data_IF_440604535554
#
_entry.id   IF_440604535554
#
_cell.length_a   1.000
_cell.length_b   1.000
_cell.length_c   1.000
_cell.angle_alpha   90.00
_cell.angle_beta   90.00
_cell.angle_gamma   90.00
#
_symmetry.space_group_name_H-M   'P 1'
#
loop_
_entity.id
_entity.type
_entity.pdbx_description
1 polymer ?
#
# COMPACT_ATOMS: atom_id res chain seq x y z
N UNK A 1 28.62 4.79 -11.00
CA UNK A 1 27.55 4.56 -9.58
C UNK A 1 26.57 3.95 -9.74
N UNK A 2 25.78 2.67 -9.04
CA UNK A 2 25.02 2.01 -9.68
C UNK A 2 23.30 2.37 -9.18
N UNK A 3 23.18 3.57 -9.28
CA UNK A 3 21.98 4.45 -8.42
C UNK A 3 20.43 3.64 -9.67
N UNK A 4 19.70 3.28 -9.06
CA UNK A 4 18.23 3.10 -9.81
C UNK A 4 18.63 1.56 -10.11
N UNK A 5 19.84 0.84 -9.53
CA UNK A 5 19.77 -0.40 -10.15
C UNK A 5 18.78 -1.31 -8.79
N UNK A 6 18.38 -2.77 -8.39
CA UNK A 6 18.14 -3.05 -7.53
C UNK A 6 18.23 -3.56 -6.03
N UNK A 7 19.93 -3.22 -6.40
CA UNK A 7 20.98 -3.47 -4.88
C UNK A 7 20.47 -1.69 -4.59
N UNK A 8 20.39 -0.85 -5.49
CA UNK A 8 20.20 0.51 -4.92
C UNK A 8 19.05 1.41 -5.42
N UNK A 9 18.08 1.00 -5.39
CA UNK A 9 16.84 1.60 -5.53
C UNK A 9 16.86 3.43 -5.18
N UNK A 10 15.96 4.20 -5.85
CA UNK A 10 15.74 5.42 -6.04
C UNK A 10 14.64 5.47 -4.82
N UNK A 11 15.08 6.80 -3.98
CA UNK A 11 13.97 7.02 -3.06
C UNK A 11 13.08 7.77 -3.26
N UNK A 12 11.89 7.19 -3.71
CA UNK A 12 10.32 7.86 -4.42
C UNK A 12 10.89 8.85 -3.59
N UNK A 13 10.19 10.06 -4.25
CA UNK A 13 9.87 11.52 -3.35
C UNK A 13 11.07 11.52 -2.13
N UNK A 14 12.01 11.19 -2.64
CA UNK A 14 13.00 10.78 -1.21
C UNK A 14 12.95 10.64 0.22
N UNK A 15 11.74 9.86 0.20
CA UNK A 15 11.51 9.10 1.50
C UNK A 15 12.62 8.01 1.57
N UNK A 16 13.09 7.68 2.82
CA UNK A 16 13.95 6.43 3.20
C UNK A 16 12.55 6.15 4.58
N UNK A 17 12.68 4.66 4.12
CA UNK A 17 11.79 4.21 5.07
C UNK A 17 12.16 3.83 6.41
N UNK A 18 13.81 3.52 6.65
CA UNK A 18 14.01 2.97 7.83
C UNK A 18 14.12 4.42 8.41
N UNK A 19 14.72 5.88 7.85
CA UNK A 19 14.65 7.05 8.89
C UNK A 19 13.16 6.92 9.46
N UNK A 20 12.06 6.91 8.77
CA UNK A 20 10.90 7.14 8.61
C UNK A 20 10.35 6.49 9.90
N UNK A 21 10.81 5.19 9.82
CA UNK A 21 9.95 4.22 10.47
C UNK A 21 10.93 4.46 12.01
N UNK A 22 12.19 4.47 12.03
CA UNK A 22 13.05 5.01 13.28
C UNK A 22 12.59 6.32 14.23
N UNK A 23 12.16 7.47 12.87
CA UNK A 23 11.26 8.55 13.72
C UNK A 23 9.90 7.97 14.50
N UNK A 24 8.98 6.90 13.82
CA UNK A 24 7.73 6.92 14.35
C UNK A 24 7.96 6.05 15.46
N UNK A 25 8.62 4.91 15.30
CA UNK A 25 9.09 4.29 16.60
C UNK A 25 9.79 5.11 17.86
N UNK A 26 10.42 6.47 17.78
CA UNK A 26 11.02 7.17 18.90
C UNK A 26 9.97 8.41 19.33
N UNK A 27 9.41 8.51 18.56
CA UNK A 27 7.86 9.55 19.14
C UNK A 27 7.10 8.75 19.46
N UNK A 28 7.05 7.54 19.35
CA UNK A 28 5.65 6.77 19.99
C UNK A 28 4.56 6.69 18.91
N UNK A 29 4.47 7.54 17.38
CA UNK A 29 3.50 7.43 16.93
C UNK A 29 3.39 6.44 15.23
N UNK A 30 2.12 6.67 15.03
CA UNK A 30 2.09 6.22 13.46
C UNK A 30 2.46 6.39 12.42
N UNK A 31 2.88 5.84 11.44
CA UNK A 31 3.01 6.58 10.32
C UNK A 31 2.13 7.17 9.43
N UNK A 32 2.53 8.50 8.92
CA UNK A 32 0.98 9.20 8.07
C UNK A 32 2.17 9.58 7.17
N UNK A 33 1.63 9.19 6.09
CA UNK A 33 2.28 9.52 4.43
C UNK A 33 1.85 10.88 4.20
N UNK A 34 2.59 11.39 4.19
CA UNK A 34 2.32 13.16 3.50
C UNK A 34 2.70 13.10 1.88
N UNK A 35 3.17 12.57 1.00
CA UNK A 35 3.03 12.41 -0.11
C UNK A 35 2.01 11.24 -0.66
N UNK A 36 1.62 10.65 0.27
CA UNK A 36 -0.01 10.11 -0.33
C UNK A 36 -0.82 9.74 1.08
N UNK A 37 -1.42 10.80 0.94
CA UNK A 37 -2.23 11.27 2.54
C UNK A 37 -3.50 10.78 2.46
N UNK A 38 -4.66 10.63 3.61
CA UNK A 38 -5.48 9.47 3.45
C UNK A 38 -6.51 10.13 2.93
N UNK A 39 -6.72 11.16 2.06
CA UNK A 39 -7.43 11.86 1.76
C UNK A 39 -8.22 11.66 0.42
N UNK A 40 -9.74 12.61 -0.05
CA UNK A 40 -10.54 11.75 -1.49
C UNK A 40 -9.17 11.72 -2.60
N UNK A 41 -8.49 13.03 -2.67
CA UNK A 41 -7.77 13.36 -3.97
C UNK A 41 -6.75 11.50 -4.58
N UNK A 42 -5.98 10.93 -3.05
CA UNK A 42 -5.33 9.87 -3.25
C UNK A 42 -6.09 8.92 -3.83
N UNK A 43 -7.73 8.87 -3.97
CA UNK A 43 -8.29 7.81 -4.62
C UNK A 43 -8.21 7.77 -6.06
N UNK A 44 -8.32 9.08 -6.34
CA UNK A 44 -7.97 9.50 -7.83
C UNK A 44 -8.90 10.74 -8.21
N UNK A 45 -9.32 11.19 -9.43
CA UNK A 45 -9.85 12.04 -9.82
C UNK A 45 -11.23 11.58 -10.78
N UNK A 46 -11.77 12.39 -10.96
CA UNK A 46 -13.47 12.10 -11.99
C UNK A 46 -14.21 11.17 -11.51
N UNK A 47 -14.69 9.42 -12.06
CA UNK A 47 -14.66 8.64 -11.27
C UNK A 47 -14.51 8.09 -9.96
N UNK A 48 -13.04 8.31 -9.86
CA UNK A 48 -12.76 8.13 -8.03
C UNK A 48 -12.34 9.50 -8.06
N UNK A 49 -12.71 10.66 -8.03
CA UNK A 49 -12.61 11.81 -7.45
C UNK A 49 -13.38 12.30 -5.80
N UNK A 50 -13.78 13.31 -5.45
CA UNK A 50 -14.07 13.19 -4.19
C UNK A 50 -15.50 13.18 -4.69
N UNK A 51 -15.96 13.46 -5.54
CA UNK A 51 -17.56 13.53 -5.95
C UNK A 51 -18.47 12.73 -6.51
N UNK A 52 -17.34 11.51 -6.36
CA UNK A 52 -17.82 10.00 -7.43
C UNK A 52 -18.94 9.71 -6.13
N UNK A 53 -19.50 8.29 -6.31
CA UNK A 53 -20.67 8.02 -5.64
C UNK A 53 -19.84 6.52 -5.15
N UNK A 54 -18.90 6.30 -6.01
CA UNK A 54 -17.80 4.86 -5.98
C UNK A 54 -16.89 5.05 -4.71
N UNK A 55 -16.71 6.60 -4.33
CA UNK A 55 -15.80 7.38 -3.43
C UNK A 55 -16.46 7.84 -1.87
N UNK A 56 -18.00 7.80 -2.19
CA UNK A 56 -18.54 8.24 -1.24
C UNK A 56 -18.59 7.32 0.21
N UNK A 57 -18.22 7.94 1.54
CA UNK A 57 -18.25 7.27 2.57
C UNK A 57 -17.13 5.83 2.75
N UNK A 58 -16.22 6.38 1.73
CA UNK A 58 -14.73 5.45 2.13
C UNK A 58 -14.31 6.16 3.49
N UNK A 59 -13.86 4.93 4.02
CA UNK A 59 -12.86 5.47 5.54
C UNK A 59 -11.23 4.82 5.70
N UNK A 60 -10.56 5.40 5.26
CA UNK A 60 -9.09 4.78 5.84
C UNK A 60 -9.05 4.36 6.71
N UNK A 61 -8.89 2.84 7.20
CA UNK A 61 -8.43 2.34 8.18
C UNK A 61 -7.02 1.93 8.21
N UNK A 62 -6.32 1.54 9.23
CA UNK A 62 -5.02 0.71 9.27
C UNK A 62 -5.36 -1.21 9.66
N UNK A 63 -5.09 -2.05 8.84
CA UNK A 63 -5.41 -3.06 9.52
C UNK A 63 -5.19 -3.67 11.21
N UNK A 64 -4.46 -3.28 12.00
CA UNK A 64 -5.23 -3.24 13.24
C UNK A 64 -6.43 -2.76 14.33
N UNK A 65 -6.59 -2.23 13.00
CA UNK A 65 -8.34 -1.22 13.70
C UNK A 65 -9.16 -2.57 12.81
N UNK A 66 -8.91 -3.18 12.00
CA UNK A 66 -9.84 -4.35 11.36
C UNK A 66 -10.08 -5.77 12.08
N UNK A 67 -8.58 -5.97 12.49
CA UNK A 67 -8.00 -7.45 12.85
C UNK A 67 -7.47 -7.71 14.11
N UNK A 68 -7.72 -8.45 15.03
CA UNK A 68 -7.12 -8.53 16.30
C UNK A 68 -5.93 -8.91 16.48
N UNK A 69 -5.02 -9.36 15.30
CA UNK A 69 -3.79 -9.84 15.00
C UNK A 69 -3.28 -10.01 13.76
N UNK A 70 -2.92 -8.72 12.91
CA UNK A 70 -3.14 -8.73 11.60
C UNK A 70 -1.70 -9.21 10.87
N UNK A 71 -1.55 -9.91 10.11
CA UNK A 71 -0.47 -10.89 9.44
C UNK A 71 0.07 -10.14 8.36
N UNK A 72 1.11 -9.66 7.98
CA UNK A 72 1.74 -9.37 6.69
C UNK A 72 1.60 -10.29 5.56
N UNK A 73 2.56 -11.00 5.88
CA UNK A 73 3.05 -12.32 5.24
C UNK A 73 2.94 -13.44 5.84
N UNK A 74 2.28 -14.38 5.54
CA UNK A 74 2.18 -15.78 6.10
C UNK A 74 2.51 -17.20 5.38
N UNK A 75 3.05 -17.83 5.71
CA UNK A 75 3.45 -19.18 4.60
C UNK A 75 3.66 -19.06 3.62
N UNK A 76 4.24 -17.51 3.32
CA UNK A 76 4.49 -16.91 1.80
C UNK A 76 3.32 -16.42 1.35
N UNK A 77 3.07 -15.60 0.11
CA UNK A 77 2.45 -15.32 -0.90
C UNK A 77 1.70 -16.27 -1.69
N UNK A 78 0.31 -16.84 -1.75
CA UNK A 78 0.00 -17.60 -2.75
C UNK A 78 -1.20 -17.05 -3.33
N UNK A 79 -1.43 -17.29 -4.82
CA UNK A 79 -2.53 -16.56 -5.37
C UNK A 79 -3.91 -16.52 -4.70
N UNK A 80 -4.26 -17.69 -4.05
CA UNK A 80 -5.24 -17.91 -3.38
C UNK A 80 -5.46 -16.06 -2.80
N UNK A 81 -4.51 -16.15 -1.65
CA UNK A 81 -4.64 -14.90 -0.90
C UNK A 81 -5.10 -13.63 -1.40
N UNK A 82 -5.47 -13.48 -2.68
CA UNK A 82 -5.39 -11.98 -3.39
C UNK A 82 -7.11 -12.19 -3.94
N UNK A 83 -8.08 -11.26 -3.34
CA UNK A 83 -9.40 -11.51 -4.07
C UNK A 83 -9.51 -9.81 -4.25
N UNK A 84 -10.14 -10.00 -5.32
CA UNK A 84 -10.47 -8.22 -6.11
C UNK A 84 -11.60 -7.43 -5.36
N UNK A 85 -11.15 -6.25 -5.16
CA UNK A 85 -12.21 -4.93 -4.34
C UNK A 85 -12.98 -4.66 -5.23
N UNK A 86 -13.78 -3.81 -5.00
CA UNK A 86 -14.69 -3.26 -5.56
C UNK A 86 -14.61 -2.41 -6.85
N UNK A 87 -13.22 -1.90 -7.01
CA UNK A 87 -12.88 -0.98 -7.81
C UNK A 87 -12.24 -1.12 -9.16
N UNK A 88 -12.25 -2.71 -9.57
CA UNK A 88 -12.28 -3.17 -11.27
C UNK A 88 -11.02 -3.02 -11.71
N UNK A 89 -10.07 -3.70 -10.74
CA UNK A 89 -8.37 -3.41 -11.05
C UNK A 89 -7.76 -4.61 -11.57
N UNK A 90 -8.62 -5.94 -11.98
CA UNK A 90 -8.35 -7.53 -12.22
C UNK A 90 -7.02 -7.83 -12.98
N UNK A 91 -6.95 -6.85 -13.97
CA UNK A 91 -5.18 -6.63 -14.50
C UNK A 91 -3.99 -6.97 -13.25
N UNK A 92 -4.42 -5.98 -12.19
CA UNK A 92 -2.94 -5.72 -11.39
C UNK A 92 -3.31 -6.78 -10.42
N UNK A 93 -4.42 -7.46 -10.22
CA UNK A 93 -4.58 -8.89 -9.51
C UNK A 93 -3.99 -9.82 -9.98
N UNK A 94 -3.93 -10.03 -11.56
CA UNK A 94 -3.19 -10.82 -12.09
C UNK A 94 -1.51 -11.20 -12.18
N UNK A 95 -1.36 -9.69 -12.75
CA UNK A 95 0.04 -9.27 -11.92
C UNK A 95 0.87 -10.02 -10.48
N UNK A 96 0.08 -9.53 -9.53
CA UNK A 96 0.42 -10.05 -8.56
C UNK A 96 0.50 -11.32 -7.53
N UNK A 97 -1.00 -11.83 -8.33
CA UNK A 97 -0.70 -13.61 -8.18
C UNK A 97 0.43 -14.46 -9.10
N UNK A 98 0.39 -13.90 -10.28
CA UNK A 98 2.11 -14.18 -11.02
C UNK A 98 3.02 -13.97 -9.93
N UNK A 99 3.71 -12.95 -9.31
CA UNK A 99 4.24 -12.89 -8.17
C UNK A 99 4.46 -13.64 -7.24
N UNK A 100 3.65 -14.24 -6.59
CA UNK A 100 3.37 -15.64 -5.76
C UNK A 100 3.63 -16.73 -6.63
N UNK A 101 4.09 -17.45 -7.74
CA UNK A 101 4.42 -18.05 -8.14
C UNK A 101 6.32 -18.25 -8.31
N UNK A 102 6.72 -17.57 -7.96
CA UNK A 102 8.47 -17.30 -7.94
C UNK A 102 8.98 -16.78 -6.62
N UNK A 103 9.28 -17.64 -5.29
CA UNK A 103 9.92 -16.72 -4.45
C UNK A 103 11.12 -16.54 -4.47
N UNK A 104 12.06 -16.29 -5.83
CA UNK A 104 12.94 -16.46 -6.29
C UNK A 104 14.19 -15.06 -5.85
#
# INVERSE_FOLDING_TARGET
LGLGRHENAIKYLGQDYEQLRAHCLQSGSLFRDEAFPPVPQSLGFKELGPNSSKTYGVKWKRPTELFSNPQFIVDGATRTDICQGALGDCWLLAAIASLTLNDT
#
